data_IF_929563142640
#
_entry.id   IF_929563142640
#
_cell.length_a   1.000
_cell.length_b   1.000
_cell.length_c   1.000
_cell.angle_alpha   90.00
_cell.angle_beta   90.00
_cell.angle_gamma   90.00
#
_symmetry.space_group_name_H-M   'P 1'
#
loop_
_entity.id
_entity.type
_entity.pdbx_description
1 polymer ?
#
# COMPACT_ATOMS: atom_id res chain seq x y z
N UNK A 1 -13.24 -14.21 3.98
CA UNK A 1 -12.64 -13.60 3.05
C UNK A 1 -11.00 -14.54 3.31
N UNK A 2 -10.51 -13.33 4.42
CA UNK A 2 -9.33 -13.26 5.00
C UNK A 2 -8.76 -14.66 5.36
N UNK A 3 -9.53 -15.73 5.96
CA UNK A 3 -9.47 -16.72 6.59
C UNK A 3 -9.15 -17.72 4.97
N UNK A 4 -9.92 -18.08 4.23
CA UNK A 4 -9.97 -18.83 3.29
C UNK A 4 -8.15 -18.21 2.33
N UNK A 5 -8.16 -17.05 2.49
CA UNK A 5 -6.46 -16.63 1.73
C UNK A 5 -5.59 -17.01 2.05
N UNK A 6 -5.84 -17.14 3.44
CA UNK A 6 -4.65 -17.56 4.67
C UNK A 6 -4.19 -18.99 4.17
N UNK A 7 -5.45 -20.01 4.19
CA UNK A 7 -5.82 -21.37 4.62
C UNK A 7 -5.16 -22.23 2.59
N UNK A 8 -5.50 -20.63 1.63
CA UNK A 8 -5.26 -21.32 0.25
C UNK A 8 -3.53 -21.24 -0.05
N UNK A 9 -3.01 -20.77 0.96
CA UNK A 9 -1.35 -20.61 0.90
C UNK A 9 -0.62 -19.89 -0.79
N UNK A 10 -1.57 -19.53 -1.20
CA UNK A 10 -1.65 -18.70 -2.18
C UNK A 10 -0.92 -17.21 -2.67
N UNK A 11 -0.19 -17.04 -3.47
CA UNK A 11 0.13 -15.51 -3.48
C UNK A 11 -1.03 -14.30 -3.45
N UNK A 12 -0.43 -13.58 -2.79
CA UNK A 12 -1.72 -12.75 -3.09
C UNK A 12 -1.39 -11.36 -2.52
N UNK A 13 -1.57 -10.31 -3.86
CA UNK A 13 -1.48 -8.77 -4.39
C UNK A 13 -2.16 -8.17 -3.39
N UNK A 14 -2.11 -7.32 -2.61
CA UNK A 14 -3.20 -6.26 -1.84
C UNK A 14 -3.04 -5.07 -2.91
N UNK A 15 -4.61 -4.65 -3.03
CA UNK A 15 -4.71 -3.43 -3.47
C UNK A 15 -5.07 -2.22 -2.66
N UNK A 16 -4.33 -1.50 -2.30
CA UNK A 16 -3.61 -0.03 -1.62
C UNK A 16 -3.77 -0.75 0.14
N UNK A 17 -4.43 -1.38 0.26
CA UNK A 17 -3.65 -1.36 2.11
C UNK A 17 -4.31 -2.81 2.28
N UNK A 18 -3.67 -4.20 2.40
CA UNK A 18 -4.36 -5.19 3.24
C UNK A 18 -5.31 -5.46 4.47
N UNK A 19 -6.23 -6.23 3.62
CA UNK A 19 -7.45 -6.52 5.11
C UNK A 19 -6.48 -6.27 6.33
N UNK A 20 -7.02 -5.70 7.41
CA UNK A 20 -6.56 -6.47 8.31
C UNK A 20 -4.96 -5.39 9.09
N UNK A 21 -4.57 -4.74 7.99
CA UNK A 21 -3.51 -3.30 8.31
C UNK A 21 -4.31 -2.20 8.45
N UNK A 22 -4.02 -1.66 9.42
CA UNK A 22 -4.20 -0.23 9.96
C UNK A 22 -3.65 0.33 9.12
N UNK A 23 -3.90 1.41 7.88
CA UNK A 23 -3.64 2.11 6.82
C UNK A 23 -2.37 3.35 7.49
N UNK A 24 -3.05 3.66 9.14
CA UNK A 24 -2.48 5.44 9.60
C UNK A 24 -1.41 4.87 10.64
N UNK A 25 -1.74 3.33 11.32
CA UNK A 25 -0.55 3.14 12.22
C UNK A 25 0.53 1.93 12.13
N UNK A 26 -0.53 0.98 10.83
CA UNK A 26 0.60 -0.25 10.65
C UNK A 26 -0.14 -1.04 11.66
N UNK A 27 -0.90 -0.95 12.50
CA UNK A 27 -1.56 -1.90 13.43
C UNK A 27 -1.91 -3.09 12.53
N UNK A 28 -1.89 -4.65 13.19
CA UNK A 28 -2.17 -5.40 12.39
C UNK A 28 -3.35 -6.28 13.32
N UNK A 29 -4.38 -6.39 12.81
CA UNK A 29 -5.24 -6.97 13.28
C UNK A 29 -5.62 -8.75 13.19
N UNK A 30 -6.00 -9.52 13.83
CA UNK A 30 -6.61 -10.64 13.39
C UNK A 30 -7.70 -11.54 13.48
N UNK A 31 -8.27 -11.96 12.62
CA UNK A 31 -7.14 -12.66 11.38
C UNK A 31 -6.58 -11.02 10.20
N UNK A 32 -5.77 -10.83 9.39
CA UNK A 32 -4.93 -10.25 8.31
C UNK A 32 -4.90 -10.69 7.18
N UNK A 33 -4.53 -10.38 6.03
CA UNK A 33 -3.92 -10.79 5.20
C UNK A 33 -2.55 -10.82 4.97
N UNK A 34 -1.39 -11.82 4.44
CA UNK A 34 -0.20 -11.93 4.38
C UNK A 34 -0.14 -11.58 2.70
N UNK A 35 0.04 -10.32 2.33
CA UNK A 35 0.29 -9.82 0.83
C UNK A 35 1.46 -9.93 0.70
N UNK A 36 2.21 -10.94 -0.57
CA UNK A 36 3.63 -10.78 -1.21
C UNK A 36 3.98 -9.19 -1.95
N UNK A 37 3.15 -8.37 -1.85
CA UNK A 37 2.86 -7.27 -2.78
C UNK A 37 1.83 -6.21 -2.33
N UNK A 38 1.73 -5.18 -1.93
CA UNK A 38 1.04 -4.27 -2.01
C UNK A 38 1.23 -2.83 -2.55
N UNK A 39 0.15 -2.87 -3.91
CA UNK A 39 0.34 -1.78 -4.64
C UNK A 39 -0.85 -0.55 -4.06
N UNK A 40 -0.25 0.29 -3.69
CA UNK A 40 -1.11 2.06 -3.01
C UNK A 40 -1.19 2.65 -4.05
N UNK A 41 -2.19 3.26 -4.02
CA UNK A 41 -3.26 3.94 -5.18
C UNK A 41 -2.84 5.50 -4.37
N UNK A 42 -2.53 6.46 -5.81
CA UNK A 42 -2.06 7.66 -5.49
C UNK A 42 -0.79 8.56 -4.28
N UNK A 43 -0.97 7.93 -3.24
CA UNK A 43 -0.66 8.31 -1.77
C UNK A 43 0.07 6.97 -1.49
N UNK A 44 1.00 6.91 -0.74
CA UNK A 44 2.12 6.28 0.51
C UNK A 44 0.69 6.30 1.01
N UNK A 45 0.49 4.65 2.00
CA UNK A 45 -0.25 4.87 3.20
C UNK A 45 0.83 4.82 4.25
N UNK A 46 0.67 6.06 5.56
CA UNK A 46 2.17 5.69 6.34
C UNK A 46 2.07 4.12 7.16
N UNK A 47 0.90 3.53 7.02
CA UNK A 47 0.96 2.19 7.76
C UNK A 47 1.63 1.37 7.64
N UNK A 48 1.19 1.43 6.52
CA UNK A 48 1.82 0.58 5.22
C UNK A 48 2.95 0.15 4.65
N UNK A 49 3.93 1.49 5.27
CA UNK A 49 5.43 1.84 5.20
C UNK A 49 6.04 1.75 6.66
N UNK A 50 5.10 0.94 7.03
CA UNK A 50 5.75 0.63 8.64
C UNK A 50 6.62 -0.44 8.45
N UNK A 51 7.49 -0.94 9.48
CA UNK A 51 8.48 -1.86 9.59
C UNK A 51 7.43 -3.01 9.98
N UNK A 52 6.76 -2.85 10.77
CA UNK A 52 5.88 -3.28 11.49
C UNK A 52 4.95 -4.34 10.96
N UNK A 53 4.81 -3.73 9.85
CA UNK A 53 3.63 -4.36 9.05
C UNK A 53 3.92 -5.76 7.88
N UNK A 54 5.10 -5.21 7.85
CA UNK A 54 5.76 -5.81 6.34
C UNK A 54 5.56 -7.16 6.57
N UNK A 55 5.53 -8.23 7.22
CA UNK A 55 4.87 -9.73 6.90
C UNK A 55 3.60 -9.67 6.10
N UNK A 56 2.83 -8.43 6.42
CA UNK A 56 1.53 -8.54 5.71
C UNK A 56 1.58 -7.59 4.42
N UNK A 57 2.71 -6.88 4.48
CA UNK A 57 2.43 -5.88 2.70
C UNK A 57 3.41 -6.01 2.04
N UNK A 58 4.36 -7.01 2.34
CA UNK A 58 5.44 -7.38 1.47
C UNK A 58 6.16 -6.47 0.87
N UNK A 59 6.45 -6.69 -0.41
CA UNK A 59 7.02 -5.68 -1.49
C UNK A 59 6.20 -4.45 -1.91
N UNK A 60 6.41 -3.05 -1.73
CA UNK A 60 5.25 -1.82 -1.96
C UNK A 60 5.79 -1.12 -3.25
N UNK A 61 4.88 -0.81 -4.10
CA UNK A 61 4.57 -0.57 -5.26
C UNK A 61 3.50 1.01 -4.87
N UNK A 62 3.94 1.95 -5.86
CA UNK A 62 2.55 3.10 -5.87
C UNK A 62 2.16 3.10 -7.23
N UNK A 63 0.74 3.17 -7.22
CA UNK A 63 0.70 3.32 -8.66
C UNK A 63 -0.36 4.48 -9.01
N UNK A 64 0.31 5.43 -10.10
CA UNK A 64 -0.63 6.98 -10.32
C UNK A 64 -1.91 6.40 -10.92
N UNK A 65 -2.99 7.30 -10.26
CA UNK A 65 -4.25 7.00 -11.17
C UNK A 65 -4.92 8.14 -11.31
N UNK A 66 -4.14 9.17 -11.83
CA UNK A 66 -4.60 10.29 -12.64
C UNK A 66 -5.05 11.52 -11.69
N UNK A 67 -5.10 11.26 -10.53
CA UNK A 67 -5.37 12.32 -9.90
C UNK A 67 -4.87 13.75 -9.61
N UNK A 68 -5.37 14.92 -10.41
CA UNK A 68 -4.36 16.20 -10.70
C UNK A 68 -3.30 16.40 -9.70
N UNK A 69 -2.37 17.24 -10.09
CA UNK A 69 -1.46 17.63 -9.13
C UNK A 69 -2.00 18.67 -8.06
N UNK A 70 -2.87 19.81 -8.83
CA UNK A 70 -3.61 20.77 -8.76
C UNK A 70 -4.58 20.14 -7.47
N UNK A 71 -4.90 19.21 -7.47
CA UNK A 71 -6.04 18.13 -6.22
C UNK A 71 -5.13 18.03 -5.04
N UNK A 72 -3.71 17.89 -5.61
CA UNK A 72 -3.22 17.43 -3.93
C UNK A 72 -2.79 18.26 -3.28
N UNK A 73 -2.35 19.54 -4.57
CA UNK A 73 -2.16 21.16 -4.00
C UNK A 73 -3.25 22.08 -2.58
N UNK A 74 -4.53 21.43 -3.47
CA UNK A 74 -5.41 21.85 -2.43
C UNK A 74 -5.34 21.49 -0.74
N UNK A 75 -5.03 20.01 -0.78
CA UNK A 75 -5.33 19.66 0.02
C UNK A 75 -3.64 19.54 0.96
N UNK A 76 -2.73 20.31 0.14
CA UNK A 76 -1.40 20.39 0.94
C UNK A 76 -0.55 19.64 1.08
N UNK A 77 -0.98 18.39 0.15
CA UNK A 77 0.00 17.35 -0.14
C UNK A 77 0.77 17.61 -1.27
N UNK A 78 2.30 17.77 -1.16
CA UNK A 78 3.52 17.68 -1.90
C UNK A 78 3.87 16.42 -1.97
N UNK A 79 3.96 15.71 -3.47
CA UNK A 79 4.86 14.57 -3.95
C UNK A 79 5.41 14.74 -5.17
N UNK A 80 6.62 15.85 -5.58
CA UNK A 80 7.24 16.40 -6.63
C UNK A 80 7.91 14.88 -7.03
N UNK A 81 7.80 14.53 -8.35
CA UNK A 81 8.54 13.42 -9.24
C UNK A 81 8.15 12.18 -8.71
N UNK A 82 7.90 11.43 -8.06
CA UNK A 82 7.62 10.30 -7.64
C UNK A 82 7.15 9.57 -8.54
N UNK A 83 6.69 10.33 -9.75
CA UNK A 83 5.97 9.36 -10.98
C UNK A 83 6.90 9.69 -12.15
N UNK A 84 7.92 10.40 -11.80
CA UNK A 84 8.84 10.90 -13.29
C UNK A 84 9.19 9.59 -14.19
N UNK A 85 9.45 8.32 -13.48
CA UNK A 85 9.64 7.33 -14.30
C UNK A 85 8.72 6.41 -14.91
N UNK A 86 7.47 6.55 -14.82
CA UNK A 86 6.01 6.14 -14.35
C UNK A 86 5.18 5.80 -13.84
N UNK A 87 4.24 5.26 -14.54
CA UNK A 87 2.74 5.35 -13.28
C UNK A 87 3.07 4.18 -12.40
N UNK A 88 4.17 3.39 -12.00
CA UNK A 88 3.85 2.58 -11.06
C UNK A 88 5.56 2.41 -10.89
N UNK A 89 5.85 3.03 -9.32
CA UNK A 89 7.17 3.10 -8.97
C UNK A 89 7.04 1.93 -7.51
N UNK A 90 8.11 1.34 -7.56
CA UNK A 90 8.67 0.18 -6.41
C UNK A 90 8.89 1.47 -5.39
N UNK A 91 8.64 1.36 -4.01
CA UNK A 91 8.99 1.93 -2.96
C UNK A 91 9.96 1.23 -2.00
N UNK A 92 10.64 1.60 -1.32
CA UNK A 92 11.97 0.98 -0.65
C UNK A 92 11.52 1.71 0.69
N UNK A 93 11.70 0.37 1.66
CA UNK A 93 11.48 0.50 3.31
C UNK A 93 12.86 1.41 4.01
#
# INVERSE_FOLDING_TARGET
VTQLSLQAARPTLALDVPTGVNATTGEVSTPAIRACTTLMLDLPKRGVLELGARHHTGELFLADIGIPRSVHERLGVSIPGVFSEGPIVRLRR
#
